data_IF_383781628976
#
_entry.id   IF_383781628976
#
_cell.length_a   1.000
_cell.length_b   1.000
_cell.length_c   1.000
_cell.angle_alpha   90.00
_cell.angle_beta   90.00
_cell.angle_gamma   90.00
#
_symmetry.space_group_name_H-M   'P 1'
#
loop_
_entity.id
_entity.type
_entity.pdbx_description
1 polymer ?
#
# COMPACT_ATOMS: atom_id res chain seq x y z
N UNK A 1 1.00 11.48 19.24
CA UNK A 1 1.29 11.14 17.74
C UNK A 1 0.19 11.59 17.18
N UNK A 2 0.81 12.33 15.49
CA UNK A 2 -0.07 13.15 14.90
C UNK A 2 -1.52 12.19 14.68
N UNK A 3 -1.38 11.54 14.75
CA UNK A 3 -2.76 10.39 13.99
C UNK A 3 -3.67 10.73 15.17
N UNK A 4 -3.35 10.69 16.55
CA UNK A 4 -4.33 10.89 18.16
C UNK A 4 -4.71 12.40 18.01
N UNK A 5 -3.47 13.11 17.62
CA UNK A 5 -4.78 15.10 17.29
C UNK A 5 -5.59 15.00 16.17
N UNK A 6 -5.36 14.18 15.19
CA UNK A 6 -6.41 14.10 14.24
C UNK A 6 -7.63 13.56 14.28
N UNK A 7 -7.61 12.25 15.45
CA UNK A 7 -8.78 11.82 16.07
C UNK A 7 -9.38 12.96 17.11
N UNK A 8 -8.60 13.16 17.89
CA UNK A 8 -9.34 14.15 18.59
C UNK A 8 -9.85 15.47 18.06
N UNK A 9 -9.39 15.67 16.72
CA UNK A 9 -10.40 16.85 16.00
C UNK A 9 -11.42 15.97 15.51
N UNK A 10 -11.18 15.01 14.62
CA UNK A 10 -12.45 14.24 14.40
C UNK A 10 -14.19 14.14 15.48
N UNK A 11 -13.36 13.60 16.71
CA UNK A 11 -14.24 13.49 18.02
C UNK A 11 -15.17 14.53 18.32
N UNK A 12 -14.49 15.77 17.89
CA UNK A 12 -15.36 17.01 18.17
C UNK A 12 -16.46 17.31 16.87
N UNK A 13 -16.51 16.48 16.03
CA UNK A 13 -17.42 16.65 14.96
C UNK A 13 -17.98 15.51 14.62
N UNK A 14 -17.67 14.18 15.70
CA UNK A 14 -18.83 13.02 15.77
C UNK A 14 -20.32 13.36 16.08
N UNK A 15 -21.07 12.69 15.56
CA UNK A 15 -22.85 13.28 16.10
C UNK A 15 -23.69 11.75 15.78
N UNK A 16 -23.89 11.38 17.02
CA UNK A 16 -24.97 10.18 16.87
C UNK A 16 -26.18 10.72 16.35
N UNK A 17 -26.98 11.64 16.13
CA UNK A 17 -27.93 11.81 15.22
C UNK A 17 -27.64 12.16 13.76
N UNK A 18 -27.26 11.09 12.87
CA UNK A 18 -27.29 11.23 11.54
C UNK A 18 -28.42 11.19 10.81
N UNK A 19 -29.52 11.23 11.06
CA UNK A 19 -30.88 11.24 10.32
C UNK A 19 -31.51 12.57 9.69
N UNK A 20 -31.13 13.27 10.65
CA UNK A 20 -31.31 15.24 9.91
C UNK A 20 -30.17 14.70 8.81
N UNK A 21 -29.47 14.73 8.20
CA UNK A 21 -28.70 14.62 6.70
C UNK A 21 -29.02 13.77 5.96
N UNK A 22 -29.69 12.28 6.23
CA UNK A 22 -30.13 11.74 5.45
C UNK A 22 -31.20 12.87 4.77
N UNK A 23 -32.17 13.28 5.92
CA UNK A 23 -33.21 14.17 5.97
C UNK A 23 -32.52 15.25 4.53
N UNK A 24 -31.63 16.06 4.65
CA UNK A 24 -31.01 16.71 4.11
C UNK A 24 -30.50 16.43 2.76
N UNK A 25 -30.11 15.49 2.82
CA UNK A 25 -29.43 14.71 1.46
C UNK A 25 -31.05 14.68 0.35
N UNK A 26 -31.92 14.13 0.92
CA UNK A 26 -33.14 13.80 0.53
C UNK A 26 -34.05 15.04 -0.22
N UNK A 27 -33.97 16.05 1.00
CA UNK A 27 -34.71 17.66 0.36
C UNK A 27 -34.01 17.92 -0.31
N UNK A 28 -32.17 18.16 -0.76
CA UNK A 28 -31.54 18.95 -1.08
C UNK A 28 -31.74 18.83 -3.03
N UNK A 29 -32.13 17.81 -3.73
CA UNK A 29 -32.55 18.06 -4.63
C UNK A 29 -34.09 18.43 -5.00
N UNK A 30 -34.77 18.57 -3.63
CA UNK A 30 -36.43 18.76 -3.75
C UNK A 30 -36.28 20.51 -4.21
N UNK A 31 -35.80 20.63 -3.28
CA UNK A 31 -35.47 22.17 -2.87
C UNK A 31 -34.66 22.75 -4.41
N UNK A 32 -33.78 22.36 -4.67
CA UNK A 32 -32.66 22.76 -5.82
C UNK A 32 -33.83 22.67 -7.12
N UNK A 33 -34.61 21.85 -7.19
CA UNK A 33 -35.68 21.67 -8.76
C UNK A 33 -36.81 22.59 -7.93
N UNK A 34 -37.29 22.79 -6.94
CA UNK A 34 -38.08 24.60 -6.60
C UNK A 34 -37.71 25.47 -6.68
N UNK A 35 -36.35 25.73 -6.28
CA UNK A 35 -35.37 26.99 -6.47
C UNK A 35 -35.27 27.40 -7.65
N UNK A 36 -34.83 26.07 -8.78
CA UNK A 36 -34.72 26.14 -10.43
C UNK A 36 -36.08 26.18 -10.68
N UNK A 37 -36.89 25.98 -10.77
CA UNK A 37 -38.55 26.34 -11.48
C UNK A 37 -38.72 27.57 -10.30
N UNK A 38 -39.04 28.13 -9.45
CA UNK A 38 -39.75 29.45 -9.33
C UNK A 38 -38.39 30.32 -9.86
N UNK A 39 -37.75 29.98 -10.34
CA UNK A 39 -36.37 30.85 -10.82
C UNK A 39 -36.48 30.92 -12.69
N UNK A 40 -37.09 29.89 -12.99
CA UNK A 40 -37.11 29.31 -14.42
C UNK A 40 -38.91 30.36 -14.73
N UNK A 41 -39.76 30.73 -13.78
CA UNK A 41 -41.14 31.02 -13.96
C UNK A 41 -40.61 32.83 -13.46
N UNK A 42 -39.62 33.04 -12.52
CA UNK A 42 -39.36 34.54 -12.78
C UNK A 42 -38.66 35.49 -13.69
N UNK A 43 -37.78 34.14 -14.44
CA UNK A 43 -36.86 34.68 -15.91
C UNK A 43 -38.14 34.86 -16.90
N UNK A 44 -38.99 33.78 -17.22
CA UNK A 44 -39.97 33.35 -18.43
C UNK A 44 -41.04 35.38 -17.96
N UNK A 45 -41.02 35.35 -17.19
CA UNK A 45 -41.90 36.56 -16.68
C UNK A 45 -41.46 38.07 -16.74
N UNK A 46 -40.08 38.33 -16.47
CA UNK A 46 -39.50 39.41 -16.51
C UNK A 46 -39.21 40.23 -17.80
N UNK A 47 -39.34 39.31 -18.92
CA UNK A 47 -39.37 40.32 -20.49
C UNK A 47 -40.94 40.93 -20.41
N UNK A 48 -42.09 39.90 -19.90
CA UNK A 48 -43.55 40.61 -20.24
C UNK A 48 -43.42 41.80 -19.25
N UNK A 49 -42.88 41.75 -17.59
CA UNK A 49 -42.94 43.02 -16.67
C UNK A 49 -42.02 44.16 -17.37
N UNK A 50 -41.14 44.03 -18.18
CA UNK A 50 -40.44 44.95 -18.66
C UNK A 50 -41.07 45.36 -20.03
N UNK A 51 -41.69 44.54 -20.69
CA UNK A 51 -42.73 45.31 -21.90
C UNK A 51 -44.03 45.89 -21.76
N UNK A 52 -44.39 45.43 -20.35
CA UNK A 52 -45.49 46.14 -20.05
C UNK A 52 -45.38 48.18 -19.19
N UNK A 53 -43.69 48.20 -18.70
CA UNK A 53 -43.37 49.49 -18.32
C UNK A 53 -42.87 50.18 -19.80
N UNK A 54 -41.88 49.15 -20.64
CA UNK A 54 -41.87 50.00 -21.78
C UNK A 54 -42.76 50.60 -22.82
N UNK A 55 -44.39 50.45 -22.87
CA UNK A 55 -45.49 51.35 -23.44
C UNK A 55 -45.33 52.28 -23.33
N UNK A 56 -44.38 53.13 -22.18
CA UNK A 56 -44.59 54.45 -21.63
C UNK A 56 -43.69 55.46 -22.28
N UNK A 57 -42.19 55.46 -22.75
CA UNK A 57 -42.06 56.55 -23.47
C UNK A 57 -40.71 55.88 -24.78
N UNK A 58 -41.27 56.21 -25.89
CA UNK A 58 -39.87 55.65 -26.80
C UNK A 58 -39.35 56.24 -27.12
N UNK A 59 -37.63 56.06 -27.60
CA UNK A 59 -36.38 56.65 -28.51
C UNK A 59 -35.49 57.13 -27.53
N UNK A 60 -35.53 57.88 -26.36
CA UNK A 60 -34.77 58.61 -25.81
C UNK A 60 -33.81 57.82 -24.44
N UNK A 61 -34.92 56.73 -24.04
CA UNK A 61 -34.26 55.67 -23.27
C UNK A 61 -33.72 54.31 -23.45
N UNK A 62 -34.03 54.06 -24.89
CA UNK A 62 -33.33 52.91 -24.91
C UNK A 62 -32.10 52.28 -25.04
N UNK A 63 -31.02 52.78 -25.11
CA UNK A 63 -29.67 52.55 -25.26
C UNK A 63 -29.14 52.41 -23.33
N UNK A 64 -29.79 53.38 -22.45
CA UNK A 64 -29.96 53.03 -20.83
C UNK A 64 -30.48 52.34 -20.60
N UNK A 65 -31.72 51.91 -20.68
CA UNK A 65 -32.06 51.00 -20.15
C UNK A 65 -31.84 49.39 -20.70
N UNK A 66 -31.17 49.45 -22.00
CA UNK A 66 -30.99 48.13 -22.45
C UNK A 66 -29.95 47.97 -21.64
N UNK A 67 -29.01 48.79 -21.42
CA UNK A 67 -27.87 49.15 -20.38
C UNK A 67 -27.69 48.43 -18.97
N UNK A 68 -29.10 48.83 -18.76
CA UNK A 68 -29.50 48.47 -16.98
C UNK A 68 -30.41 47.51 -16.67
N UNK A 69 -31.04 46.69 -18.24
CA UNK A 69 -31.47 45.46 -18.24
C UNK A 69 -30.34 44.22 -18.28
N UNK A 70 -29.42 44.64 -19.32
CA UNK A 70 -27.86 43.75 -19.47
C UNK A 70 -27.75 43.66 -17.95
N UNK A 71 -27.34 44.92 -17.08
CA UNK A 71 -26.96 44.60 -15.69
C UNK A 71 -27.58 43.87 -14.91
N UNK A 72 -29.23 44.21 -14.60
CA UNK A 72 -29.81 42.90 -14.11
C UNK A 72 -30.15 42.00 -14.49
N UNK A 73 -29.64 41.25 -15.56
CA UNK A 73 -29.37 40.31 -16.43
C UNK A 73 -28.22 39.60 -15.43
N UNK A 74 -27.07 40.44 -15.97
CA UNK A 74 -26.18 39.89 -15.31
C UNK A 74 -25.72 39.63 -13.91
N UNK A 75 -26.00 40.32 -13.28
CA UNK A 75 -26.28 40.22 -11.45
C UNK A 75 -27.24 39.08 -10.97
N UNK A 76 -28.42 38.99 -12.08
CA UNK A 76 -29.25 37.38 -11.60
C UNK A 76 -28.69 36.40 -12.21
N UNK A 77 -27.89 36.18 -12.81
CA UNK A 77 -27.28 35.51 -13.40
C UNK A 77 -25.84 34.86 -12.79
N UNK A 78 -25.66 36.23 -11.68
CA UNK A 78 -24.13 35.74 -10.86
C UNK A 78 -24.94 35.11 -9.38
N UNK A 79 -26.07 35.52 -8.55
CA UNK A 79 -26.89 35.10 -7.60
C UNK A 79 -27.05 33.55 -8.00
N UNK A 80 -27.54 33.37 -9.54
CA UNK A 80 -27.89 31.82 -9.92
C UNK A 80 -26.87 30.84 -9.72
N UNK A 81 -25.71 31.63 -10.30
CA UNK A 81 -24.44 31.00 -9.69
C UNK A 81 -23.78 30.19 -8.36
N UNK A 82 -23.88 31.35 -7.36
CA UNK A 82 -23.58 31.38 -6.26
C UNK A 82 -25.26 30.62 -5.56
N UNK A 83 -26.23 30.51 -5.67
CA UNK A 83 -27.00 29.39 -5.06
C UNK A 83 -27.24 28.51 -5.34
N UNK A 84 -26.57 28.11 -6.69
CA UNK A 84 -26.49 27.01 -7.21
C UNK A 84 -25.15 26.37 -6.73
N UNK A 85 -23.97 27.20 -6.81
CA UNK A 85 -23.05 26.46 -5.84
C UNK A 85 -23.25 26.49 -4.25
N UNK A 86 -24.52 26.75 -3.30
CA UNK A 86 -24.41 27.32 -2.11
C UNK A 86 -25.26 25.70 -1.92
N UNK A 87 -26.24 25.09 -2.72
CA UNK A 87 -26.43 23.91 -2.76
C UNK A 87 -25.88 23.01 -3.19
N UNK A 88 -25.15 23.28 -3.84
CA UNK A 88 -24.14 22.23 -4.26
C UNK A 88 -23.08 21.71 -2.79
N UNK A 89 -22.59 23.02 -2.42
CA UNK A 89 -21.90 22.76 -0.93
C UNK A 89 -22.98 22.10 -0.28
N UNK A 90 -23.92 22.59 0.17
CA UNK A 90 -25.04 21.70 1.21
C UNK A 90 -25.19 20.45 0.87
N UNK A 91 -25.48 19.74 -0.27
CA UNK A 91 -25.45 18.58 -0.35
C UNK A 91 -24.35 17.53 0.13
N UNK A 92 -22.93 18.10 -0.79
CA UNK A 92 -21.56 17.85 -0.22
C UNK A 92 -21.43 18.11 1.14
N UNK A 93 -21.81 19.00 2.30
CA UNK A 93 -21.55 18.73 3.01
C UNK A 93 -22.36 17.40 3.94
N UNK A 94 -23.29 17.30 3.47
CA UNK A 94 -24.61 16.63 3.87
C UNK A 94 -24.00 15.07 3.64
N UNK A 95 -23.72 14.49 2.33
CA UNK A 95 -23.20 13.24 2.39
C UNK A 95 -21.59 13.37 2.71
N UNK A 96 -20.58 14.29 2.97
CA UNK A 96 -19.63 14.03 3.54
C UNK A 96 -19.94 13.62 5.39
N UNK A 97 -20.87 14.42 6.15
CA UNK A 97 -21.32 14.07 7.33
C UNK A 97 -21.45 12.84 7.64
N UNK A 98 -22.40 12.36 6.39
CA UNK A 98 -22.78 10.75 7.15
C UNK A 98 -21.64 9.96 6.48
N UNK A 99 -20.64 9.84 5.74
CA UNK A 99 -19.70 9.45 5.41
C UNK A 99 -18.89 9.22 6.26
N UNK A 100 -18.23 10.10 7.34
CA UNK A 100 -17.65 10.74 8.10
C UNK A 100 -17.95 9.96 9.42
N UNK A 101 -18.98 9.89 9.65
CA UNK A 101 -19.75 9.62 10.79
C UNK A 101 -19.61 7.82 10.76
N UNK A 102 -20.56 7.18 9.45
CA UNK A 102 -19.87 5.82 8.92
C UNK A 102 -18.71 5.19 8.85
N UNK A 103 -17.96 6.37 8.31
CA UNK A 103 -16.30 5.07 8.78
C UNK A 103 -15.64 5.75 10.07
N UNK A 104 -15.95 6.59 10.86
CA UNK A 104 -15.37 7.12 11.89
C UNK A 104 -15.53 5.72 12.94
N UNK A 105 -15.96 4.62 12.92
CA UNK A 105 -16.01 3.57 13.48
C UNK A 105 -15.06 2.35 12.48
N UNK A 106 -15.44 3.05 11.21
CA UNK A 106 -14.79 1.14 10.61
C UNK A 106 -13.48 1.31 9.78
N UNK A 107 -13.36 2.98 9.37
CA UNK A 107 -11.85 3.38 9.05
C UNK A 107 -11.35 4.83 9.50
N UNK A 108 -10.63 4.89 10.10
CA UNK A 108 -10.19 6.44 11.21
C UNK A 108 -10.09 7.02 9.58
N UNK A 109 -8.97 6.54 8.77
CA UNK A 109 -8.10 7.33 7.95
C UNK A 109 -9.29 7.96 6.38
N UNK A 110 -10.30 7.02 5.80
CA UNK A 110 -11.13 7.00 5.62
C UNK A 110 -12.80 8.73 6.40
N UNK A 111 -12.55 8.47 7.02
CA UNK A 111 -13.60 9.23 8.10
C UNK A 111 -12.89 10.26 8.10
N UNK A 112 -10.93 10.72 8.42
CA UNK A 112 -10.47 12.17 8.38
C UNK A 112 -10.71 12.26 6.82
N UNK A 113 -10.63 11.61 5.67
CA UNK A 113 -10.90 12.32 4.30
C UNK A 113 -12.04 13.05 4.04
N UNK A 114 -12.87 12.11 4.69
CA UNK A 114 -14.59 13.03 4.31
C UNK A 114 -14.48 14.15 5.55
N UNK A 115 -13.97 14.22 6.76
CA UNK A 115 -14.10 15.20 7.42
C UNK A 115 -13.12 16.56 6.73
N UNK A 116 -11.88 15.99 6.19
CA UNK A 116 -11.68 17.43 5.35
C UNK A 116 -12.68 18.09 4.17
N UNK A 117 -13.63 17.40 3.76
CA UNK A 117 -14.91 18.02 2.96
C UNK A 117 -15.95 18.33 3.77
N UNK A 118 -16.12 18.02 4.75
CA UNK A 118 -17.39 18.39 5.62
C UNK A 118 -16.70 20.16 6.39
N UNK A 119 -15.51 19.80 6.29
CA UNK A 119 -14.12 21.17 7.07
C UNK A 119 -14.65 22.46 6.60
N UNK A 120 -14.40 21.79 4.82
CA UNK A 120 -14.03 23.05 3.52
C UNK A 120 -15.48 23.37 3.37
N UNK A 121 -16.41 22.25 2.87
CA UNK A 121 -17.58 23.16 2.47
C UNK A 121 -18.72 23.28 4.09
N UNK A 122 -18.18 23.38 5.35
CA UNK A 122 -18.80 24.48 6.21
C UNK A 122 -18.37 24.90 6.69
N UNK A 123 -17.09 25.74 5.10
CA UNK A 123 -15.99 27.08 5.90
C UNK A 123 -16.13 26.91 7.12
N UNK A 124 -15.17 25.80 7.80
CA UNK A 124 -14.89 25.83 8.91
C UNK A 124 -12.83 25.46 8.68
N UNK A 125 -12.34 26.55 8.08
CA UNK A 125 -10.95 26.51 7.33
C UNK A 125 -10.21 26.39 8.59
N UNK A 126 -10.11 26.87 9.79
CA UNK A 126 -8.98 26.94 10.73
C UNK A 126 -8.81 25.20 10.95
N UNK A 127 -9.87 24.34 11.43
CA UNK A 127 -9.76 22.79 11.49
C UNK A 127 -9.48 22.03 10.60
N UNK A 128 -9.76 22.59 8.97
CA UNK A 128 -9.18 21.93 7.97
C UNK A 128 -8.21 21.88 7.68
N UNK A 129 -7.40 23.30 7.73
CA UNK A 129 -6.00 23.51 7.81
C UNK A 129 -5.47 22.67 8.45
N UNK A 130 -5.30 22.63 10.33
CA UNK A 130 -5.06 21.52 11.12
C UNK A 130 -5.32 20.39 10.56
N UNK A 131 -6.03 20.18 9.90
CA UNK A 131 -6.55 18.48 9.72
C UNK A 131 -5.77 17.87 7.93
N UNK A 132 -5.13 19.00 7.09
CA UNK A 132 -4.65 19.30 6.11
C UNK A 132 -3.12 19.22 6.26
N UNK A 133 -2.41 19.66 7.26
CA UNK A 133 -1.32 20.02 7.61
C UNK A 133 -0.41 18.88 7.43
N UNK A 134 0.62 18.75 5.99
CA UNK A 134 1.53 18.27 5.80
C UNK A 134 2.35 17.29 6.66
N UNK A 135 2.66 16.28 6.94
CA UNK A 135 3.29 16.05 7.87
C UNK A 135 5.13 15.16 6.96
N UNK A 136 5.84 16.26 7.23
CA UNK A 136 7.23 15.94 6.30
C UNK A 136 8.02 15.15 7.44
N UNK A 137 8.09 13.84 7.08
CA UNK A 137 8.32 12.34 7.67
C UNK A 137 9.47 11.97 7.41
N UNK A 138 10.11 13.06 5.69
CA UNK A 138 10.93 12.35 4.74
C UNK A 138 11.89 13.67 4.53
N UNK A 139 13.34 13.43 4.95
CA UNK A 139 13.84 14.85 4.90
C UNK A 139 14.45 15.00 3.57
N UNK A 140 14.83 16.22 3.02
CA UNK A 140 15.58 15.91 1.67
C UNK A 140 16.82 15.39 2.17
N UNK A 141 17.45 15.18 2.82
CA UNK A 141 18.96 14.50 3.16
C UNK A 141 18.04 12.76 3.22
N UNK A 142 17.02 12.14 3.69
CA UNK A 142 16.52 10.95 3.57
C UNK A 142 16.23 10.74 2.25
N UNK A 143 15.55 11.82 1.28
CA UNK A 143 15.14 11.46 -0.21
C UNK A 143 16.69 11.24 -1.12
N UNK A 144 17.78 12.33 -0.60
CA UNK A 144 18.63 12.35 -1.68
C UNK A 144 19.64 10.76 -1.03
N UNK A 145 19.26 10.73 0.06
CA UNK A 145 20.04 8.90 0.41
C UNK A 145 19.11 7.63 -0.55
N UNK A 146 18.13 8.19 -0.37
CA UNK A 146 16.73 7.02 -1.37
C UNK A 146 17.06 6.77 -2.34
N UNK A 147 17.37 8.32 -3.19
CA UNK A 147 18.18 7.84 -4.23
C UNK A 147 19.34 7.58 -4.82
N UNK A 148 20.55 8.09 -3.98
CA UNK A 148 21.35 7.56 -4.43
C UNK A 148 21.09 5.97 -3.74
N UNK A 149 20.98 5.04 -3.49
CA UNK A 149 20.79 3.69 -2.73
C UNK A 149 19.83 3.32 -3.92
N UNK A 150 19.16 3.89 -4.72
CA UNK A 150 18.62 3.37 -6.31
C UNK A 150 19.31 3.41 -6.97
N UNK A 151 20.05 4.28 -7.49
CA UNK A 151 21.19 4.25 -8.44
C UNK A 151 22.07 2.95 -8.24
N UNK A 152 22.64 2.51 -6.71
CA UNK A 152 23.18 1.21 -6.42
C UNK A 152 22.17 0.14 -6.58
N UNK A 153 21.43 0.06 -7.22
CA UNK A 153 20.54 -1.06 -7.19
C UNK A 153 19.40 -1.58 -6.01
N UNK A 154 18.84 -0.47 -5.37
CA UNK A 154 18.51 -0.74 -3.78
C UNK A 154 17.16 -0.24 -4.26
N UNK A 155 15.90 -0.51 -3.87
CA UNK A 155 14.74 0.03 -3.50
C UNK A 155 13.97 0.04 -2.15
N UNK A 156 13.43 1.36 -2.02
CA UNK A 156 12.94 1.32 -0.68
C UNK A 156 11.53 0.73 -0.78
N UNK A 157 11.61 -0.07 0.68
CA UNK A 157 10.19 -0.62 1.35
C UNK A 157 9.72 -0.43 2.85
N UNK A 158 9.51 -1.25 3.12
CA UNK A 158 8.16 -0.57 4.79
C UNK A 158 7.54 0.00 4.38
N UNK A 159 7.41 0.55 5.99
CA UNK A 159 7.07 2.38 6.38
C UNK A 159 7.43 3.53 5.41
N UNK A 160 8.78 3.62 5.57
CA UNK A 160 9.05 4.52 4.80
C UNK A 160 8.94 4.56 3.55
N UNK A 161 8.68 3.33 2.40
CA UNK A 161 8.30 3.93 1.40
C UNK A 161 6.40 3.88 1.48
N UNK A 162 5.91 3.76 2.33
CA UNK A 162 4.25 4.22 2.81
C UNK A 162 4.60 5.63 2.49
N UNK A 163 5.70 6.36 3.43
CA UNK A 163 5.49 7.91 3.86
C UNK A 163 5.63 8.21 2.32
N UNK A 164 6.73 7.97 1.84
CA UNK A 164 7.68 8.79 0.61
C UNK A 164 6.41 8.93 -0.64
N UNK A 165 5.69 7.63 -0.23
CA UNK A 165 4.30 8.05 -1.53
C UNK A 165 3.07 8.22 -1.02
N UNK A 166 2.79 8.62 -0.04
CA UNK A 166 1.72 9.48 0.82
C UNK A 166 1.73 10.18 1.30
N UNK A 167 1.67 11.71 1.28
CA UNK A 167 1.87 13.00 1.83
C UNK A 167 1.03 13.04 3.00
N UNK A 168 0.07 12.47 3.25
CA UNK A 168 -0.72 12.46 4.12
C UNK A 168 -0.59 11.25 5.31
N UNK A 169 0.40 10.24 5.00
CA UNK A 169 1.00 9.55 5.95
C UNK A 169 1.00 10.35 7.37
N UNK A 170 0.68 9.18 8.27
CA UNK A 170 0.01 9.40 9.96
C UNK A 170 1.26 9.36 11.05
N UNK A 171 2.54 9.02 10.93
CA UNK A 171 3.16 9.23 11.60
C UNK A 171 4.90 8.78 10.97
N UNK A 172 5.34 8.97 12.09
CA UNK A 172 7.26 8.65 11.15
C UNK A 172 7.73 7.24 11.29
N UNK A 173 8.50 7.41 10.25
CA UNK A 173 9.14 5.83 9.85
C UNK A 173 10.39 6.07 10.03
N UNK A 174 10.97 5.67 11.53
CA UNK A 174 12.37 5.72 11.63
C UNK A 174 13.18 4.89 11.12
N UNK A 175 12.84 3.71 10.33
CA UNK A 175 13.75 3.19 9.65
C UNK A 175 13.73 3.16 8.24
N UNK A 176 14.91 3.16 7.61
CA UNK A 176 14.70 2.60 6.25
C UNK A 176 15.47 1.77 5.79
N UNK A 177 14.18 0.44 5.42
CA UNK A 177 14.43 -0.59 4.84
C UNK A 177 14.58 -0.58 3.12
N UNK A 178 15.61 -1.14 2.60
CA UNK A 178 15.81 -1.41 1.28
C UNK A 178 15.97 -3.00 1.66
N UNK A 179 15.63 -2.98 0.14
CA UNK A 179 15.89 -4.31 -1.19
C UNK A 179 16.08 -4.17 -2.20
N UNK A 180 17.14 -5.26 -3.16
CA UNK A 180 17.43 -5.04 -4.26
C UNK A 180 16.32 -4.66 -5.14
N UNK A 181 16.79 -4.19 -6.42
CA UNK A 181 15.59 -3.57 -7.28
C UNK A 181 15.69 -5.43 -8.45
N UNK A 182 16.70 -5.85 -8.35
CA UNK A 182 16.60 -7.26 -9.27
C UNK A 182 17.65 -8.17 -8.78
N UNK A 183 18.08 -9.42 -9.73
CA UNK A 183 18.62 -10.76 -8.84
C UNK A 183 20.23 -9.70 -9.31
N UNK A 184 20.75 -9.06 -9.70
CA UNK A 184 22.31 -8.54 -9.92
C UNK A 184 22.57 -7.40 -8.92
N UNK A 185 21.91 -7.04 -7.74
CA UNK A 185 21.60 -5.97 -6.91
C UNK A 185 21.88 -6.55 -5.87
N UNK A 186 23.50 -6.63 -5.53
CA UNK A 186 24.84 -7.40 -4.40
C UNK A 186 24.68 -6.39 -3.38
N UNK A 187 24.95 -7.01 -2.26
CA UNK A 187 25.83 -5.89 -0.84
C UNK A 187 27.31 -5.01 -1.66
N UNK A 188 27.83 -5.79 -2.68
CA UNK A 188 29.29 -5.03 -2.82
C UNK A 188 28.90 -3.83 -3.65
N UNK A 189 27.45 -3.85 -4.12
CA UNK A 189 27.33 -2.23 -4.93
C UNK A 189 27.43 -1.18 -3.95
N UNK A 190 27.14 -1.39 -2.78
CA UNK A 190 26.90 -0.34 -1.64
C UNK A 190 28.73 0.63 -1.33
N UNK A 191 29.35 -0.04 -2.06
CA UNK A 191 30.81 0.30 -2.14
C UNK A 191 31.12 1.58 -2.66
N UNK A 192 30.16 1.73 -3.99
CA UNK A 192 29.74 2.77 -4.59
C UNK A 192 29.53 3.78 -4.13
N UNK A 193 28.93 3.88 -3.02
CA UNK A 193 28.74 5.05 -1.95
C UNK A 193 29.29 5.63 -0.54
N UNK A 194 29.78 6.62 -1.58
CA UNK A 194 30.79 7.45 -0.88
C UNK A 194 30.47 7.95 0.81
N UNK A 195 29.15 8.04 0.57
CA UNK A 195 28.43 8.86 1.86
C UNK A 195 28.19 7.98 2.67
N UNK A 196 27.66 7.16 2.95
CA UNK A 196 27.73 6.02 3.69
C UNK A 196 28.41 5.09 4.58
N UNK A 197 28.52 5.36 5.86
CA UNK A 197 29.41 3.83 6.51
C UNK A 197 28.64 2.83 7.11
N UNK A 198 28.77 1.43 6.58
CA UNK A 198 28.08 0.40 7.17
C UNK A 198 28.67 0.16 8.33
N UNK A 199 28.01 0.34 9.29
CA UNK A 199 28.72 -0.56 11.01
C UNK A 199 28.48 -1.80 10.80
N UNK A 200 27.33 -2.74 10.11
CA UNK A 200 27.49 -4.16 9.45
C UNK A 200 27.27 -4.57 7.89
N UNK A 201 28.26 -5.20 7.62
CA UNK A 201 27.94 -5.38 5.96
C UNK A 201 28.30 -7.26 6.21
N UNK A 202 27.53 -7.99 5.87
CA UNK A 202 27.79 -8.91 5.17
C UNK A 202 27.10 -9.52 3.56
N UNK A 203 27.47 -10.75 3.20
CA UNK A 203 26.82 -10.58 1.77
C UNK A 203 25.34 -10.68 1.19
N UNK A 204 24.32 -10.30 2.55
CA UNK A 204 23.48 -10.77 2.80
C UNK A 204 21.90 -9.72 3.34
N UNK A 205 22.99 -9.29 4.43
CA UNK A 205 22.74 -8.13 5.15
C UNK A 205 23.73 -6.91 4.88
N UNK A 206 23.36 -5.61 5.00
CA UNK A 206 23.94 -4.37 5.63
C UNK A 206 23.33 -3.50 6.58
N UNK A 207 23.95 -3.40 7.36
CA UNK A 207 22.94 -2.14 8.52
C UNK A 207 23.83 -1.11 8.50
N UNK A 208 23.37 0.19 8.61
CA UNK A 208 24.12 1.63 8.71
C UNK A 208 23.30 2.38 9.81
N UNK A 209 23.78 3.43 10.51
CA UNK A 209 23.41 4.60 10.90
C UNK A 209 23.87 5.27 10.43
N UNK A 210 22.86 6.52 9.96
CA UNK A 210 22.93 7.78 8.96
C UNK A 210 22.03 8.94 9.96
N UNK A 211 22.75 9.88 10.52
CA UNK A 211 21.47 10.77 11.30
C UNK A 211 20.95 10.38 11.80
N UNK A 212 20.64 9.50 13.18
CA UNK A 212 20.27 8.79 13.82
C UNK A 212 18.91 7.98 13.48
N UNK A 213 19.42 7.82 11.61
CA UNK A 213 18.12 6.73 10.79
C UNK A 213 18.85 5.94 11.08
N UNK A 214 18.02 4.56 11.24
CA UNK A 214 18.54 3.57 10.99
C UNK A 214 18.10 2.49 9.25
N UNK A 215 19.02 2.32 9.01
CA UNK A 215 19.28 2.03 7.55
C UNK A 215 19.47 0.29 7.44
N UNK A 216 18.17 -0.17 7.01
CA UNK A 216 18.96 -1.80 6.87
C UNK A 216 18.67 -2.51 5.14
N UNK A 217 19.67 -2.76 4.55
CA UNK A 217 19.89 -3.33 3.09
C UNK A 217 19.82 -5.07 3.12
N UNK A 218 18.38 -5.80 2.71
CA UNK A 218 18.34 -6.87 2.70
C UNK A 218 18.60 -7.53 1.00
N UNK A 219 19.38 -8.11 0.60
CA UNK A 219 20.13 -8.80 -0.69
C UNK A 219 19.20 -9.65 -1.39
N UNK A 220 18.78 -10.59 -0.37
CA UNK A 220 18.25 -11.40 -0.82
C UNK A 220 17.08 -11.90 -1.24
N UNK A 221 16.29 -10.29 -0.56
CA UNK A 221 15.00 -9.72 -1.52
C UNK A 221 14.57 -8.81 -2.14
N UNK A 222 13.94 -9.28 -3.70
CA UNK A 222 13.60 -8.52 -4.60
C UNK A 222 12.44 -7.82 -4.55
N UNK A 223 12.15 -6.54 -4.95
CA UNK A 223 11.59 -5.52 -5.14
C UNK A 223 10.90 -5.88 -6.54
N UNK A 224 10.59 -6.59 -7.61
CA UNK A 224 10.28 -6.60 -8.93
C UNK A 224 9.55 -5.46 -9.53
N UNK A 225 10.20 -5.15 -10.42
CA UNK A 225 9.59 -3.94 -11.60
C UNK A 225 7.89 -3.83 -11.99
N UNK A 226 7.56 -5.05 -11.76
CA UNK A 226 6.09 -4.72 -12.12
C UNK A 226 5.28 -4.51 -10.59
N UNK A 227 5.81 -4.69 -9.83
CA UNK A 227 5.00 -4.21 -8.15
C UNK A 227 5.89 -2.85 -7.41
N UNK A 228 6.72 -2.34 -8.88
CA UNK A 228 6.98 -0.78 -8.11
C UNK A 228 6.71 0.53 -9.08
N UNK A 229 6.54 1.22 -8.29
CA UNK A 229 5.52 2.44 -9.38
C UNK A 229 6.54 3.98 -8.80
N UNK A 230 6.74 5.17 -9.39
CA UNK A 230 7.58 6.01 -9.47
C UNK A 230 6.69 7.20 -8.76
N UNK A 231 7.40 7.41 -7.50
CA UNK A 231 7.06 9.19 -6.91
C UNK A 231 8.00 10.04 -6.82
N UNK A 232 7.95 11.07 -7.29
CA UNK A 232 8.91 12.37 -7.29
C UNK A 232 10.22 11.65 -7.62
N UNK A 233 10.40 10.84 -8.51
CA UNK A 233 12.19 10.09 -8.64
C UNK A 233 12.14 9.01 -8.28
N UNK A 234 11.15 8.60 -7.33
CA UNK A 234 11.59 7.32 -6.04
C UNK A 234 10.85 6.44 -7.01
N UNK A 235 11.09 5.29 -6.75
CA UNK A 235 11.15 3.97 -7.40
C UNK A 235 10.33 3.23 -5.97
N UNK A 236 8.84 3.15 -5.36
CA UNK A 236 8.19 2.61 -4.92
C UNK A 236 7.35 1.63 -4.63
N UNK A 237 6.83 0.92 -3.74
CA UNK A 237 5.87 -0.28 -3.78
C UNK A 237 4.43 0.00 -4.40
N UNK A 238 4.12 -0.43 -4.95
CA UNK A 238 2.72 -0.47 -5.27
C UNK A 238 1.71 -1.04 -4.56
N UNK A 239 0.56 -0.24 -4.45
CA UNK A 239 -0.54 -0.25 -3.35
C UNK A 239 -1.10 -1.74 -2.88
N UNK A 240 -1.40 -2.46 -3.82
CA UNK A 240 -1.91 -3.91 -4.11
C UNK A 240 -0.48 -4.78 -3.04
N UNK A 241 1.22 -4.23 -3.62
CA UNK A 241 2.38 -4.78 -3.13
C UNK A 241 2.41 -4.71 -1.43
N UNK A 242 2.57 -2.81 -1.09
CA UNK A 242 1.94 -2.56 0.17
C UNK A 242 1.21 -3.21 1.29
N UNK A 243 0.21 -3.43 0.61
CA UNK A 243 -0.86 -4.22 1.30
C UNK A 243 -0.52 -5.96 1.53
N UNK A 244 -0.38 -6.42 0.78
CA UNK A 244 0.49 -7.68 0.97
C UNK A 244 1.35 -8.04 1.82
N UNK A 245 2.71 -6.61 1.54
CA UNK A 245 3.64 -6.59 2.71
C UNK A 245 3.15 -6.50 4.14
N UNK A 246 1.89 -5.65 4.52
CA UNK A 246 1.57 -5.89 5.68
C UNK A 246 0.68 -7.33 6.06
N UNK A 247 0.29 -7.07 5.30
CA UNK A 247 -0.55 -8.83 5.54
C UNK A 247 0.60 -10.24 6.00
N UNK A 248 2.11 -9.70 5.05
CA UNK A 248 3.14 -10.70 5.54
C UNK A 248 3.62 -10.47 6.75
N UNK A 249 3.46 -9.19 7.46
CA UNK A 249 4.35 -8.53 7.92
C UNK A 249 2.97 -9.68 9.78
N UNK A 250 2.06 -9.17 9.55
CA UNK A 250 1.27 -9.42 10.80
C UNK A 250 1.41 -11.20 10.93
N UNK A 251 1.34 -12.11 9.84
CA UNK A 251 1.46 -13.16 10.08
C UNK A 251 2.66 -14.00 10.59
N UNK A 252 4.19 -13.11 10.12
CA UNK A 252 4.77 -12.96 10.64
C UNK A 252 5.21 -12.70 12.12
N UNK A 253 4.64 -11.58 12.53
CA UNK A 253 4.48 -10.82 14.29
C UNK A 253 3.69 -12.26 14.83
N UNK A 254 2.61 -13.05 13.93
CA UNK A 254 1.95 -13.23 15.08
C UNK A 254 2.62 -14.98 15.01
N UNK A 255 3.33 -15.42 14.31
CA UNK A 255 4.19 -16.85 14.33
C UNK A 255 5.67 -16.50 15.48
N UNK A 256 5.92 -15.63 15.27
CA UNK A 256 7.08 -15.05 16.51
C UNK A 256 6.46 -14.82 18.33
N UNK A 257 4.93 -14.31 17.49
CA UNK A 257 4.61 -14.64 19.06
C UNK A 257 4.33 -16.03 19.81
N UNK A 258 3.63 -17.05 18.77
CA UNK A 258 3.33 -18.06 18.86
C UNK A 258 4.60 -19.31 19.00
N UNK A 259 5.90 -18.88 18.87
CA UNK A 259 7.59 -19.35 19.47
C UNK A 259 7.78 -18.30 20.21
N UNK A 260 6.88 -18.32 21.14
CA UNK A 260 7.07 -17.21 22.62
C UNK A 260 7.91 -16.26 22.55
N UNK A 261 8.35 -15.12 21.48
CA UNK A 261 9.15 -14.33 21.04
C UNK A 261 8.66 -13.33 21.23
N UNK A 262 9.28 -12.09 22.30
CA UNK A 262 8.91 -11.06 23.01
C UNK A 262 8.53 -10.07 21.33
N UNK A 263 7.45 -9.78 21.53
CA UNK A 263 6.83 -8.13 20.36
C UNK A 263 6.42 -7.42 21.03
N UNK A 264 6.89 -5.67 20.89
CA UNK A 264 6.85 -4.85 21.11
C UNK A 264 4.86 -4.95 20.14
N UNK A 265 4.43 -4.48 21.45
CA UNK A 265 2.49 -4.21 21.25
C UNK A 265 2.33 -3.45 19.92
N UNK A 266 3.63 -2.12 20.47
CA UNK A 266 3.99 -0.94 19.55
C UNK A 266 4.09 -1.34 17.82
N UNK A 267 4.97 -2.40 17.26
CA UNK A 267 5.06 -2.64 15.76
C UNK A 267 3.85 -3.65 15.49
N UNK A 268 2.86 -4.12 16.29
CA UNK A 268 1.87 -4.80 15.81
C UNK A 268 0.55 -3.74 15.52
N UNK A 269 0.53 -2.79 16.24
CA UNK A 269 -0.13 -1.52 16.06
C UNK A 269 0.15 -0.86 15.11
N UNK A 270 1.38 -0.37 14.73
CA UNK A 270 1.67 0.37 13.78
C UNK A 270 1.22 -0.67 12.15
N UNK A 271 1.79 -2.07 12.39
CA UNK A 271 1.25 -2.76 11.22
C UNK A 271 0.39 -2.68 10.73
N UNK A 272 -1.31 -2.74 11.69
CA UNK A 272 -2.40 -2.91 11.97
C UNK A 272 -3.04 -1.38 11.28
N UNK A 273 -2.14 -0.43 11.76
CA UNK A 273 -2.74 0.77 11.35
C UNK A 273 -1.98 0.81 9.98
N UNK A 274 -0.85 0.85 9.72
CA UNK A 274 -0.49 0.98 8.17
C UNK A 274 -1.46 0.25 6.82
N UNK A 275 -1.83 -0.84 7.56
CA UNK A 275 -2.80 -1.63 6.57
C UNK A 275 -4.06 -0.67 6.52
N UNK A 276 -4.57 -0.28 7.84
CA UNK A 276 -6.02 0.51 7.54
C UNK A 276 -6.08 2.13 6.61
N UNK A 277 -4.74 2.75 6.63
CA UNK A 277 -4.30 3.73 5.86
C UNK A 277 -4.07 3.03 4.39
N UNK A 278 -3.47 2.34 4.39
CA UNK A 278 -3.55 1.60 2.87
C UNK A 278 -5.13 1.31 2.09
N UNK A 279 -5.64 0.63 3.23
CA UNK A 279 -6.84 0.07 2.72
C UNK A 279 -8.05 1.20 2.28
N UNK A 280 -7.71 2.45 3.70
CA UNK A 280 -8.03 3.74 2.67
C UNK A 280 -7.56 4.79 1.62
N UNK A 281 -6.70 4.16 0.98
CA UNK A 281 -5.95 4.69 -0.41
C UNK A 281 -6.93 4.50 -1.85
N UNK A 282 -7.54 2.87 -1.38
CA UNK A 282 -8.68 2.56 -2.67
C UNK A 282 -9.97 3.17 -2.22
N UNK A 283 -10.67 3.14 -3.15
CA UNK A 283 -12.03 2.97 -3.42
C UNK A 283 -12.34 1.83 -3.55
N UNK A 284 -12.01 0.97 -4.32
CA UNK A 284 -12.20 -0.38 -4.64
C UNK A 284 -10.75 -1.40 -4.24
N UNK A 285 -11.55 -2.47 -3.53
CA UNK A 285 -10.56 -3.25 -3.11
C UNK A 285 -9.73 -4.28 -4.43
N UNK A 286 -9.15 -4.53 -4.95
CA UNK A 286 -9.05 -5.24 -5.66
C UNK A 286 -8.30 -6.75 -5.42
N UNK A 287 -8.89 -7.58 -4.53
CA UNK A 287 -8.52 -8.39 -3.80
C UNK A 287 -7.42 -9.39 -4.72
N UNK A 288 -7.67 -10.15 -6.40
CA UNK A 288 -7.04 -10.62 -7.06
C UNK A 288 -5.84 -9.97 -7.11
N UNK A 289 -5.10 -8.64 -7.49
CA UNK A 289 -4.44 -8.21 -7.58
C UNK A 289 -3.45 -8.38 -5.93
N UNK A 290 -4.33 -7.90 -4.61
CA UNK A 290 -3.98 -8.47 -3.24
C UNK A 290 -2.93 -9.47 -3.28
N UNK A 291 -4.02 -10.65 -3.76
CA UNK A 291 -3.69 -12.13 -3.85
C UNK A 291 -2.25 -12.41 -4.77
N UNK A 292 -2.39 -11.91 -5.84
CA UNK A 292 -1.18 -12.25 -7.00
C UNK A 292 0.17 -11.15 -6.10
N UNK A 293 -0.09 -10.53 -5.57
CA UNK A 293 1.51 -9.58 -4.89
C UNK A 293 1.64 -10.43 -3.88
N UNK A 294 1.06 -10.90 -3.07
CA UNK A 294 1.22 -11.80 -1.94
C UNK A 294 2.08 -13.32 -2.00
N UNK A 295 1.14 -13.96 -3.33
CA UNK A 295 2.07 -15.00 -3.66
C UNK A 295 3.16 -15.17 -4.41
N UNK A 296 3.56 -13.86 -4.98
CA UNK A 296 5.05 -13.31 -5.24
C UNK A 296 5.54 -12.58 -4.13
N UNK A 297 5.02 -12.35 -3.35
CA UNK A 297 6.06 -11.78 -2.48
C UNK A 297 6.40 -12.86 -0.89
N UNK A 298 5.16 -14.12 -0.81
CA UNK A 298 5.92 -14.91 -0.18
C UNK A 298 7.30 -16.18 -0.57
N UNK A 299 6.95 -16.33 -2.05
CA UNK A 299 8.33 -16.41 -2.83
C UNK A 299 9.63 -15.53 -2.79
N UNK A 300 9.52 -14.47 -2.84
CA UNK A 300 10.29 -13.43 -2.59
C UNK A 300 11.00 -13.62 -1.17
N UNK A 301 10.52 -13.53 -0.03
CA UNK A 301 10.40 -13.77 1.40
C UNK A 301 11.22 -15.13 1.71
N UNK A 302 10.79 -16.14 0.91
CA UNK A 302 11.41 -17.61 1.00
C UNK A 302 13.19 -17.16 1.07
N UNK A 303 13.76 -16.49 0.71
CA UNK A 303 14.97 -16.06 0.47
C UNK A 303 15.88 -15.78 1.87
N UNK A 304 15.31 -14.18 2.27
CA UNK A 304 15.88 -14.27 3.45
C UNK A 304 15.41 -14.75 4.61
N UNK A 305 14.18 -15.81 4.97
CA UNK A 305 14.21 -16.70 5.54
C UNK A 305 14.84 -17.52 5.60
N UNK A 306 15.31 -18.48 4.39
CA UNK A 306 16.12 -19.48 4.51
C UNK A 306 17.51 -19.00 4.63
N UNK A 307 18.09 -17.79 4.43
CA UNK A 307 19.52 -17.56 5.28
C UNK A 307 19.50 -17.12 6.53
N UNK A 308 18.37 -16.54 6.98
CA UNK A 308 18.06 -16.35 8.23
C UNK A 308 17.39 -17.38 9.25
N UNK A 309 16.81 -18.54 8.33
CA UNK A 309 16.98 -20.02 8.85
C UNK A 309 15.24 -19.70 9.65
N UNK A 310 15.00 -19.11 9.85
CA UNK A 310 13.40 -18.51 10.15
C UNK A 310 12.26 -18.81 9.19
N UNK A 311 11.42 -19.66 9.27
CA UNK A 311 10.26 -19.98 8.33
C UNK A 311 9.54 -18.70 8.39
N UNK A 312 9.17 -18.89 7.11
CA UNK A 312 8.49 -17.27 6.51
C UNK A 312 7.49 -16.90 7.19
N UNK A 313 6.42 -18.00 7.29
CA UNK A 313 4.57 -17.53 7.53
C UNK A 313 3.86 -19.19 8.14
N UNK A 314 3.25 -19.12 8.61
CA UNK A 314 2.23 -20.52 9.22
C UNK A 314 2.27 -20.82 7.96
N UNK A 315 2.12 -22.59 7.58
CA UNK A 315 1.35 -23.01 7.19
C UNK A 315 0.25 -22.85 6.92
N UNK A 316 -1.13 -22.10 6.17
CA UNK A 316 -2.22 -21.56 6.21
C UNK A 316 -3.27 -22.31 7.38
N UNK A 317 -2.98 -23.22 7.48
CA UNK A 317 -3.75 -24.05 8.56
C UNK A 317 -4.37 -23.97 9.82
N UNK A 318 -3.12 -22.77 10.19
CA UNK A 318 -3.48 -21.84 11.32
C UNK A 318 -3.95 -20.92 11.45
N UNK A 319 -4.31 -19.85 10.19
CA UNK A 319 -4.79 -18.56 9.65
C UNK A 319 -5.65 -18.04 10.31
N UNK A 320 -6.37 -19.06 11.15
CA UNK A 320 -7.70 -18.36 12.03
C UNK A 320 -7.18 -17.92 13.17
N UNK A 321 -6.06 -18.53 13.78
CA UNK A 321 -5.86 -18.33 15.26
C UNK A 321 -5.09 -16.85 15.08
N UNK A 322 -3.95 -16.90 13.68
CA UNK A 322 -3.51 -15.81 13.24
C UNK A 322 -4.64 -14.32 13.33
N UNK A 323 -5.52 -14.73 12.68
CA UNK A 323 -6.98 -13.77 12.92
C UNK A 323 -7.21 -13.52 13.95
N UNK A 324 -7.35 -14.04 14.95
CA UNK A 324 -8.11 -14.32 16.05
C UNK A 324 -7.04 -12.83 16.75
N UNK A 325 -5.88 -13.47 16.94
CA UNK A 325 -4.34 -12.46 17.10
C UNK A 325 -4.66 -10.96 16.64
N UNK A 326 -5.05 -10.67 15.18
CA UNK A 326 -5.02 -9.35 14.81
C UNK A 326 -6.06 -8.91 15.21
N UNK A 327 -7.62 -9.52 15.42
CA UNK A 327 -8.80 -8.74 16.17
C UNK A 327 -8.28 -8.19 17.68
N UNK A 328 -7.52 -9.13 18.50
CA UNK A 328 -6.82 -9.16 19.71
C UNK A 328 -6.48 -7.33 19.74
N UNK A 329 -5.69 -7.04 18.82
CA UNK A 329 -5.23 -5.80 18.87
C UNK A 329 -6.19 -4.51 18.30
N UNK A 330 -7.02 -5.16 17.21
CA UNK A 330 -7.94 -4.02 16.47
C UNK A 330 -9.19 -3.60 17.37
N UNK A 331 -9.93 -4.38 18.09
CA UNK A 331 -10.32 -3.80 19.55
C UNK A 331 -9.83 -3.37 20.37
N UNK A 332 -9.04 -2.45 20.47
CA UNK A 332 -7.44 -1.90 21.25
C UNK A 332 -7.52 -0.65 20.83
N UNK A 333 -7.06 -1.03 19.01
CA UNK A 333 -6.57 0.17 18.84
C UNK A 333 -7.87 1.14 18.45
N UNK A 334 -9.25 0.46 17.92
CA UNK A 334 -10.50 1.28 17.91
C UNK A 334 -10.05 2.06 16.08
N UNK A 335 -11.56 2.05 15.35
CA UNK A 335 -12.08 2.54 14.67
C UNK A 335 -10.95 2.53 13.16
N UNK A 336 -10.59 0.95 13.63
CA UNK A 336 -9.65 0.07 12.10
C UNK A 336 -10.59 -1.34 11.84
N UNK A 337 -11.87 -1.03 12.02
CA UNK A 337 -12.65 -2.10 11.54
C UNK A 337 -12.76 -2.62 10.26
N UNK A 338 -12.65 -1.75 9.26
CA UNK A 338 -12.44 -2.39 8.47
C UNK A 338 -11.11 -3.51 7.62
N UNK A 339 -10.04 -3.04 8.64
CA UNK A 339 -8.61 -4.06 8.73
C UNK A 339 -9.49 -5.56 9.38
N UNK A 340 -9.82 -5.80 10.11
CA UNK A 340 -10.07 -6.93 10.26
C UNK A 340 -11.40 -8.41 9.17
N UNK A 341 -12.61 -6.97 8.95
CA UNK A 341 -13.06 -7.46 7.42
C UNK A 341 -12.52 -7.48 6.41
N UNK A 342 -11.15 -6.79 6.29
CA UNK A 342 -10.26 -7.69 5.26
C UNK A 342 -9.72 -8.37 5.16
N UNK A 343 -8.71 -8.81 6.51
CA UNK A 343 -8.07 -9.93 7.38
C UNK A 343 -9.05 -10.98 6.49
N UNK A 344 -10.47 -10.80 7.50
CA UNK A 344 -10.96 -12.46 7.17
C UNK A 344 -11.42 -12.81 6.05
N UNK A 345 -11.81 -12.12 4.97
CA UNK A 345 -11.96 -12.37 3.52
C UNK A 345 -10.75 -12.54 3.04
N UNK A 346 -9.73 -12.31 2.87
CA UNK A 346 -8.61 -12.43 2.50
C UNK A 346 -8.03 -13.54 2.99
N UNK A 347 -7.98 -14.27 4.54
CA UNK A 347 -8.17 -15.34 4.78
C UNK A 347 -8.62 -16.66 4.28
N UNK A 348 -9.96 -15.83 3.62
CA UNK A 348 -10.95 -17.07 3.21
C UNK A 348 -10.24 -17.12 1.57
N UNK A 349 -10.08 -16.08 0.82
CA UNK A 349 -9.28 -16.45 0.16
C UNK A 349 -8.09 -17.34 -0.47
N UNK A 350 -6.92 -16.99 0.50
CA UNK A 350 -5.98 -17.63 0.72
C UNK A 350 -5.97 -19.23 0.91
N UNK A 351 -7.33 -19.60 2.16
CA UNK A 351 -7.55 -20.93 2.10
C UNK A 351 -7.69 -21.44 1.02
N UNK A 352 -8.77 -21.34 -0.45
CA UNK A 352 -9.29 -21.46 -1.60
C UNK A 352 -8.57 -21.27 -2.66
N UNK A 353 -7.31 -20.91 -2.60
CA UNK A 353 -6.25 -20.92 -2.97
C UNK A 353 -5.27 -21.73 -3.33
N UNK A 354 -5.32 -22.73 -3.99
CA UNK A 354 -4.48 -23.55 -4.19
C UNK A 354 -2.84 -23.88 -4.82
N UNK A 355 -2.84 -22.65 -5.04
CA UNK A 355 -1.31 -22.31 -5.22
C UNK A 355 -0.57 -21.80 -4.10
N UNK A 356 -1.37 -20.83 -3.02
CA UNK A 356 -1.21 -20.23 -2.34
C UNK A 356 -0.92 -21.28 -1.09
N UNK A 357 -1.46 -22.09 -0.57
CA UNK A 357 -1.55 -23.04 0.12
C UNK A 357 -0.18 -23.76 -0.53
N UNK A 358 -0.09 -24.28 -1.67
CA UNK A 358 1.08 -24.89 -2.44
C UNK A 358 2.71 -24.21 -1.68
N UNK A 359 2.55 -22.92 -2.13
CA UNK A 359 3.90 -21.57 -1.57
C UNK A 359 3.86 -22.02 -0.09
N UNK A 360 2.51 -21.83 0.60
CA UNK A 360 2.78 -21.91 2.47
C UNK A 360 4.26 -23.11 2.80
N UNK A 361 2.63 -24.13 2.28
CA UNK A 361 3.18 -25.64 2.57
C UNK A 361 5.13 -25.54 2.17
N UNK A 362 5.67 -25.43 0.80
CA UNK A 362 6.68 -25.83 0.56
C UNK A 362 7.76 -24.86 0.76
N UNK A 363 7.39 -23.37 1.18
CA UNK A 363 8.50 -22.79 1.34
C UNK A 363 9.11 -23.07 2.78
N UNK A 364 8.38 -23.17 4.05
CA UNK A 364 8.32 -23.54 5.32
C UNK A 364 9.47 -25.17 5.02
N UNK A 365 9.24 -25.78 4.52
CA UNK A 365 9.94 -27.37 4.06
C UNK A 365 11.38 -27.00 3.78
N UNK A 366 11.42 -26.13 2.45
CA UNK A 366 12.95 -25.50 2.23
C UNK A 366 13.56 -25.08 3.19
N UNK A 367 13.04 -24.48 3.99
CA UNK A 367 13.75 -23.78 5.00
C UNK A 367 14.34 -25.36 6.37
N UNK A 368 13.23 -25.90 6.52
CA UNK A 368 13.31 -27.10 7.39
C UNK A 368 14.66 -27.59 6.34
N UNK A 369 14.55 -27.76 5.49
CA UNK A 369 15.01 -29.43 4.66
C UNK A 369 16.66 -28.60 4.04
N UNK A 370 17.29 -26.97 4.53
CA UNK A 370 18.10 -26.14 4.20
C UNK A 370 19.77 -26.96 4.33
N UNK A 371 19.76 -27.69 5.43
CA UNK A 371 21.19 -29.34 5.20
C UNK A 371 21.22 -29.50 4.24
N UNK A 372 20.28 -30.80 3.93
CA UNK A 372 20.11 -31.48 3.14
C UNK A 372 19.97 -30.88 1.35
N UNK A 373 19.50 -29.82 1.53
CA UNK A 373 19.33 -29.36 0.07
C UNK A 373 21.10 -28.41 -0.39
N UNK A 374 21.44 -28.42 0.75
CA UNK A 374 23.29 -27.13 0.96
C UNK A 374 23.85 -29.36 0.53
N UNK A 375 23.60 -30.31 1.21
CA UNK A 375 24.49 -31.23 1.22
C UNK A 375 24.49 -31.81 -0.31
N UNK A 376 23.03 -32.05 -1.13
CA UNK A 376 22.68 -32.02 -2.14
C UNK A 376 23.66 -31.44 -3.33
N UNK A 377 23.59 -29.78 -2.81
CA UNK A 377 24.79 -29.07 -3.93
C UNK A 377 26.11 -29.51 -3.37
N UNK A 378 26.81 -29.80 -2.64
CA UNK A 378 28.19 -29.55 -2.23
C UNK A 378 28.65 -31.30 -2.89
N UNK A 379 27.96 -32.30 -3.09
CA UNK A 379 27.62 -33.61 -3.45
C UNK A 379 27.87 -33.10 -5.15
N UNK A 380 27.54 -32.37 -5.62
CA UNK A 380 27.44 -32.18 -7.08
C UNK A 380 28.25 -31.03 -7.84
N UNK A 381 28.72 -30.29 -6.55
CA UNK A 381 29.73 -29.73 -7.54
C UNK A 381 31.62 -29.94 -6.49
N UNK A 382 32.14 -29.87 -8.04
CA UNK A 382 33.83 -30.44 -7.71
C UNK A 382 34.51 -28.76 -7.52
N UNK A 383 33.66 -27.60 -7.36
CA UNK A 383 34.92 -26.66 -7.37
C UNK A 383 35.10 -26.32 -5.97
N UNK A 384 36.35 -25.74 -5.93
CA UNK A 384 37.47 -25.61 -4.93
C UNK A 384 37.18 -24.29 -4.06
N UNK A 385 36.14 -23.53 -4.63
CA UNK A 385 35.12 -22.51 -3.72
C UNK A 385 33.89 -22.85 -3.73
N UNK A 386 33.03 -23.66 -2.84
CA UNK A 386 31.94 -24.20 -2.42
C UNK A 386 31.21 -23.12 -1.73
N UNK A 387 31.56 -22.17 -1.14
CA UNK A 387 31.09 -20.93 0.12
C UNK A 387 30.03 -20.32 -0.78
N UNK A 388 29.14 -20.38 -0.03
CA UNK A 388 27.85 -19.09 -0.70
C UNK A 388 28.49 -17.79 -0.59
N UNK A 389 28.93 -17.30 -1.66
CA UNK A 389 29.17 -15.76 -1.84
C UNK A 389 28.36 -15.22 -2.76
N UNK A 390 27.87 -14.39 -2.09
CA UNK A 390 26.52 -12.74 -2.25
C UNK A 390 25.66 -13.45 -3.12
N UNK A 391 24.86 -15.36 -2.82
CA UNK A 391 23.84 -16.04 -3.34
C UNK A 391 24.46 -16.42 -4.63
N UNK A 392 25.31 -16.87 -4.45
CA UNK A 392 26.21 -17.46 -5.84
C UNK A 392 26.54 -18.91 -5.80
N UNK A 393 26.21 -20.19 -6.32
CA UNK A 393 27.17 -21.44 -6.25
C UNK A 393 27.83 -21.54 -7.13
N UNK A 394 28.80 -22.38 -7.33
CA UNK A 394 29.87 -22.41 -7.77
C UNK A 394 30.12 -23.50 -8.31
N UNK A 395 30.60 -23.72 -9.80
CA UNK A 395 30.30 -24.92 -10.52
C UNK A 395 32.31 -25.48 -10.83
N UNK A 396 32.86 -26.33 -11.12
CA UNK A 396 34.07 -26.54 -11.52
C UNK A 396 34.06 -26.13 -13.52
N UNK A 397 32.95 -26.66 -13.81
CA UNK A 397 32.87 -26.19 -14.94
C UNK A 397 30.82 -26.13 -15.67
N UNK A 398 30.90 -25.64 -16.67
CA UNK A 398 29.64 -25.83 -17.37
C UNK A 398 29.05 -26.78 -17.62
N UNK A 399 29.65 -27.87 -18.17
CA UNK A 399 29.24 -29.45 -17.74
C UNK A 399 28.54 -29.96 -16.89
N UNK A 400 29.11 -29.47 -15.37
CA UNK A 400 28.80 -29.80 -14.05
C UNK A 400 27.46 -28.94 -13.99
N UNK A 401 27.26 -27.87 -14.05
CA UNK A 401 26.12 -26.74 -13.57
C UNK A 401 24.80 -27.65 -14.14
N UNK A 402 25.82 -27.58 -16.13
CA UNK A 402 23.91 -28.43 -16.76
C UNK A 402 23.74 -29.48 -16.29
N UNK A 403 24.49 -30.21 -15.37
CA UNK A 403 23.73 -31.85 -15.07
C UNK A 403 23.25 -31.59 -13.77
N UNK A 404 23.49 -30.84 -13.00
CA UNK A 404 22.47 -30.38 -11.59
C UNK A 404 21.35 -29.76 -12.09
N UNK A 405 21.53 -28.88 -13.33
CA UNK A 405 20.24 -28.53 -13.41
C UNK A 405 19.05 -29.26 -14.23
N UNK A 406 19.61 -30.20 -14.70
CA UNK A 406 19.17 -31.26 -15.68
C UNK A 406 18.08 -31.94 -14.66
N UNK A 407 18.74 -32.52 -13.22
CA UNK A 407 17.79 -33.37 -11.84
C UNK A 407 16.41 -32.45 -11.59
N UNK A 408 16.19 -30.69 -12.39
CA UNK A 408 15.06 -30.40 -12.08
C UNK A 408 14.29 -30.60 -13.26
N UNK A 409 13.35 -31.99 -13.45
CA UNK A 409 12.99 -31.84 -14.28
C UNK A 409 11.33 -31.69 -14.68
N UNK A 410 11.23 -31.35 -13.10
CA UNK A 410 9.00 -31.25 -13.75
C UNK A 410 8.66 -29.17 -13.99
N UNK A 411 7.67 -29.41 -14.70
CA UNK A 411 7.51 -28.31 -15.12
C UNK A 411 7.19 -27.33 -13.91
N UNK A 412 6.87 -25.89 -14.52
CA UNK A 412 7.01 -25.13 -13.83
C UNK A 412 4.99 -24.92 -13.69
N UNK A 413 4.29 -25.50 -12.85
CA UNK A 413 3.05 -25.36 -13.11
C UNK A 413 2.42 -24.39 -12.65
N UNK A 414 3.04 -23.69 -11.29
CA UNK A 414 2.38 -21.97 -10.91
C UNK A 414 2.50 -21.33 -11.49
N UNK A 415 1.82 -20.23 -11.59
CA UNK A 415 2.26 -18.67 -12.45
C UNK A 415 2.67 -18.29 -11.76
N UNK A 416 2.78 -17.73 -10.18
CA UNK A 416 3.60 -17.01 -9.14
C UNK A 416 5.04 -17.54 -9.64
N UNK A 417 5.08 -18.82 -8.94
CA UNK A 417 6.32 -19.27 -9.36
C UNK A 417 7.42 -19.55 -10.70
N UNK A 418 6.69 -19.35 -11.72
CA UNK A 418 6.96 -19.35 -13.10
C UNK A 418 7.52 -18.13 -12.93
N UNK A 419 6.71 -16.47 -12.69
CA UNK A 419 7.02 -15.38 -12.17
C UNK A 419 8.12 -15.13 -11.60
N UNK A 420 8.52 -15.67 -10.13
CA UNK A 420 9.48 -15.54 -9.82
C UNK A 420 10.82 -16.18 -10.31
N UNK A 421 10.90 -16.61 -11.07
CA UNK A 421 11.98 -18.01 -11.96
C UNK A 421 12.24 -17.02 -13.32
N UNK A 422 11.06 -16.52 -13.93
CA UNK A 422 11.78 -15.41 -14.93
C UNK A 422 12.15 -14.79 -14.64
N UNK A 423 11.75 -13.86 -13.36
CA UNK A 423 12.74 -12.73 -12.98
C UNK A 423 14.37 -12.89 -12.60
N UNK A 424 14.28 -14.20 -12.17
CA UNK A 424 15.80 -14.35 -11.65
C UNK A 424 16.45 -15.14 -13.23
N UNK A 425 15.95 -15.43 -13.97
CA UNK A 425 16.60 -15.68 -15.53
C UNK A 425 17.14 -14.58 -16.08
N UNK A 426 16.75 -13.55 -15.76
CA UNK A 426 18.11 -11.58 -16.32
C UNK A 426 18.92 -12.16 -14.89
N UNK A 427 19.48 -12.91 -14.05
CA UNK A 427 20.23 -12.30 -13.40
C UNK A 427 21.59 -12.81 -13.79
N UNK A 428 22.51 -12.29 -13.44
CA UNK A 428 23.95 -12.31 -14.47
C UNK A 428 24.26 -13.96 -13.90
N UNK A 429 24.09 -15.15 -14.68
CA UNK A 429 24.45 -16.65 -14.55
C UNK A 429 25.86 -16.62 -15.61
N UNK A 430 27.13 -17.18 -14.86
CA UNK A 430 27.89 -17.23 -15.93
C UNK A 430 27.66 -18.62 -16.21
N UNK A 431 28.21 -19.13 -16.77
CA UNK A 431 28.97 -20.56 -17.19
C UNK A 431 29.04 -21.42 -16.04
N UNK A 432 29.94 -20.90 -14.81
CA UNK A 432 30.34 -22.05 -13.93
C UNK A 432 29.57 -21.18 -12.75
N UNK A 433 28.39 -20.26 -12.16
CA UNK A 433 27.99 -20.38 -11.18
C UNK A 433 26.29 -20.23 -11.52
N UNK A 434 26.03 -19.98 -10.63
CA UNK A 434 24.00 -20.13 -10.47
C UNK A 434 23.71 -19.54 -9.32
N UNK A 435 22.74 -18.21 -9.36
CA UNK A 435 21.96 -18.05 -8.30
C UNK A 435 21.15 -19.15 -7.33
N UNK A 436 21.68 -18.93 -5.93
CA UNK A 436 20.96 -20.10 -5.19
C UNK A 436 19.59 -19.60 -4.98
N UNK A 437 18.85 -18.70 -5.47
CA UNK A 437 17.28 -18.57 -5.02
C UNK A 437 16.70 -18.94 -6.09
N UNK A 438 17.59 -19.25 -7.44
CA UNK A 438 16.85 -19.89 -8.77
C UNK A 438 17.04 -21.54 -8.27
N UNK A 439 17.97 -21.91 -7.69
CA UNK A 439 18.27 -23.30 -7.06
C UNK A 439 16.79 -23.73 -6.45
N UNK A 440 16.87 -22.38 -5.27
CA UNK A 440 15.37 -22.65 -4.13
C UNK A 440 14.42 -23.01 -4.87
N UNK A 441 13.86 -22.16 -5.78
CA UNK A 441 12.65 -22.10 -6.35
C UNK A 441 12.39 -23.42 -7.18
N UNK A 442 13.25 -24.54 -7.81
CA UNK A 442 13.16 -25.44 -8.28
C UNK A 442 13.13 -26.24 -7.82
N UNK A 443 13.64 -26.55 -6.27
CA UNK A 443 13.64 -27.21 -5.17
C UNK A 443 12.28 -26.95 -5.14
N UNK A 444 11.34 -25.94 -4.43
CA UNK A 444 10.22 -25.83 -4.16
C UNK A 444 9.28 -26.59 -5.44
N UNK A 445 9.29 -26.65 -6.94
CA UNK A 445 8.81 -27.34 -7.64
C UNK A 445 8.73 -29.07 -7.78
N UNK A 446 9.57 -29.21 -7.53
CA UNK A 446 10.04 -30.77 -7.36
C UNK A 446 9.67 -31.19 -5.86
N UNK A 447 9.74 -31.14 -4.81
CA UNK A 447 9.05 -31.90 -3.71
C UNK A 447 8.09 -32.15 -4.02
N UNK A 448 7.68 -34.05 -3.40
CA UNK A 448 6.68 -34.79 -3.86
C UNK A 448 5.59 -34.67 -2.77
N UNK A 449 5.59 -34.05 -1.97
CA UNK A 449 4.86 -34.51 -0.31
C UNK A 449 3.15 -34.01 -0.05
N UNK A 450 2.92 -33.14 -1.21
CA UNK A 450 1.45 -32.18 -1.43
C UNK A 450 1.00 -33.01 -2.05
N UNK A 451 1.16 -34.02 -3.22
CA UNK A 451 0.54 -34.38 -3.85
C UNK A 451 -0.58 -35.42 -3.39
N UNK A 452 -0.12 -36.37 -2.36
CA UNK A 452 -0.80 -37.13 -1.42
C UNK A 452 -1.53 -36.66 -0.36
N UNK A 453 -1.75 -35.73 -0.02
CA UNK A 453 -2.81 -35.20 0.96
C UNK A 453 -4.10 -34.54 0.18
N UNK A 454 -5.21 -35.49 0.33
CA UNK A 454 -6.71 -35.05 -0.80
C UNK A 454 -6.53 -33.72 -0.23
N UNK A 455 -6.27 -32.82 -1.14
CA UNK A 455 -6.92 -31.03 -1.44
C UNK A 455 -8.62 -31.35 -0.81
#
# INVERSE_FOLDING_TARGET
MILEDKIHIAEKYKRNNIAIYFSSLFFAPVIFSFVFYAFLIFFDRLPLYFNELTKQSLEKFMNEHIAESAYVLAIATIFRILILWLLLMWTINSLSNILFNKFYDYNIFKSLSWLKVKLFTAFRFKDFAKLCKKNNFVSNEQLSLIKQMQNAGFLVQGSKSIAIKYSDYFRDASDIDFVSENASSRIMNLDKLSNITFNFKDQIIAKSRHNDTEIEVLSPKILPKEFASYKSGIKVPKLNFMIAMKVHQLLRLYRLKSEGKEIPATKIKNSLLDLGFLLSKSCCLEYKKILWSFKNLSLLNLFSSYHLNTFAFDDFENIKESLKFANSYIQKIQNIEEVYDFLDRFTELLKNDKETLFIGKRVNLIIKNKKSIEEKYLQNSSSLDKSLLALERNFASNNEKIKYLKKFRKPVEFRALKNIINLLESSPDSSLFIDIRKILLLELNEIEEVKNEKI
#
